data_IF_443400367216
#
_entry.id   IF_443400367216
#
_cell.length_a   1.000
_cell.length_b   1.000
_cell.length_c   1.000
_cell.angle_alpha   90.00
_cell.angle_beta   90.00
_cell.angle_gamma   90.00
#
_symmetry.space_group_name_H-M   'P 1'
#
loop_
_entity.id
_entity.type
_entity.pdbx_description
1 polymer ?
#
# COMPACT_ATOMS: atom_id res chain seq x y z
N UNK A 1 -2.95 -20.04 7.34
CA UNK A 1 -3.23 -18.56 6.81
C UNK A 1 -3.92 -17.76 8.08
N UNK A 2 -3.84 -16.67 8.40
CA UNK A 2 -4.45 -15.79 9.36
C UNK A 2 -6.11 -15.51 9.01
N UNK A 3 -7.22 -15.93 10.15
CA UNK A 3 -8.80 -15.25 9.84
C UNK A 3 -8.07 -13.63 10.50
N UNK A 4 -8.57 -12.60 9.34
CA UNK A 4 -7.85 -11.67 9.66
C UNK A 4 -9.21 -10.90 10.61
N UNK A 5 -10.61 -11.29 10.37
CA UNK A 5 -11.97 -10.65 11.19
C UNK A 5 -11.51 -11.30 12.59
N UNK A 6 -11.14 -12.63 12.84
CA UNK A 6 -11.25 -13.28 14.12
C UNK A 6 -9.63 -12.83 14.72
N UNK A 7 -8.57 -12.50 14.28
CA UNK A 7 -7.65 -12.11 14.99
C UNK A 7 -8.16 -9.90 15.07
N UNK A 8 -8.92 -9.65 14.28
CA UNK A 8 -8.62 -8.05 14.55
C UNK A 8 -9.86 -7.89 15.69
N UNK A 9 -10.73 -8.87 16.13
CA UNK A 9 -11.29 -9.14 16.88
C UNK A 9 -10.77 -9.38 18.60
N UNK A 10 -10.28 -10.23 18.31
CA UNK A 10 -9.53 -10.98 19.18
C UNK A 10 -8.16 -9.63 19.51
N UNK A 11 -8.01 -9.07 19.05
CA UNK A 11 -6.90 -7.95 19.32
C UNK A 11 -7.73 -6.59 19.95
N UNK A 12 -8.64 -6.15 19.14
CA UNK A 12 -9.89 -4.96 19.55
C UNK A 12 -9.91 -5.20 21.33
N UNK A 13 -9.71 -6.11 22.35
CA UNK A 13 -10.24 -6.43 23.80
C UNK A 13 -8.83 -6.00 24.06
N UNK A 14 -7.76 -6.14 24.23
CA UNK A 14 -6.21 -6.57 24.27
C UNK A 14 -5.94 -4.88 24.51
N UNK A 15 -6.19 -4.38 22.90
CA UNK A 15 -5.79 -2.87 23.13
C UNK A 15 -6.47 -2.03 23.81
N UNK A 16 -7.94 -2.32 24.02
CA UNK A 16 -8.62 -1.19 24.99
C UNK A 16 -8.05 -1.71 26.40
N UNK A 17 -7.77 -2.82 26.95
CA UNK A 17 -7.42 -3.04 27.96
C UNK A 17 -6.29 -1.90 28.57
N UNK A 18 -5.44 -2.27 27.29
CA UNK A 18 -4.38 -1.47 27.61
C UNK A 18 -4.19 0.21 27.22
N UNK A 19 -5.09 0.60 26.41
CA UNK A 19 -4.84 1.82 26.33
C UNK A 19 -5.78 2.50 26.69
N UNK A 20 -7.41 2.48 27.12
CA UNK A 20 -8.31 2.90 27.61
C UNK A 20 -8.80 3.55 26.62
N UNK A 21 -9.29 4.90 26.49
CA UNK A 21 -9.70 5.94 26.26
C UNK A 21 -8.73 6.81 25.19
N UNK A 22 -7.59 6.07 25.31
CA UNK A 22 -6.36 6.29 24.87
C UNK A 22 -6.68 5.99 23.32
N UNK A 23 -7.21 4.94 23.41
CA UNK A 23 -7.16 4.20 21.40
C UNK A 23 -8.43 4.80 20.69
N UNK A 24 -8.17 4.91 19.82
CA UNK A 24 -9.19 5.94 19.07
C UNK A 24 -9.58 5.49 17.56
N UNK A 25 -8.76 4.78 17.20
CA UNK A 25 -9.10 3.89 15.69
C UNK A 25 -8.40 2.65 15.77
N UNK A 26 -9.01 1.37 15.11
CA UNK A 26 -8.40 0.29 15.18
C UNK A 26 -9.21 -0.14 13.59
N UNK A 27 -7.65 -0.40 12.61
CA UNK A 27 -7.86 -0.83 11.36
C UNK A 27 -7.72 -2.49 10.57
N UNK A 28 -7.87 -2.58 9.30
CA UNK A 28 -6.93 -3.73 8.86
C UNK A 28 -6.78 -3.03 7.35
N UNK A 29 -5.76 -3.01 6.55
CA UNK A 29 -5.18 -2.71 5.54
C UNK A 29 -4.75 -4.20 4.64
N UNK A 30 -4.08 -3.83 3.67
CA UNK A 30 -3.37 -4.66 2.84
C UNK A 30 -3.49 -5.63 2.77
N UNK A 31 -2.45 -6.92 2.02
CA UNK A 31 -3.29 -8.12 1.41
C UNK A 31 -4.33 -8.79 2.30
N UNK A 32 -4.57 -8.78 3.19
CA UNK A 32 -5.57 -9.11 4.18
C UNK A 32 -7.56 -8.99 3.58
N UNK A 33 -7.06 -7.47 3.76
CA UNK A 33 -8.02 -6.62 3.54
C UNK A 33 -8.60 -6.44 1.95
N UNK A 34 -7.80 -6.68 1.25
CA UNK A 34 -7.56 -7.15 0.03
C UNK A 34 -7.95 -8.39 -0.71
N UNK A 35 -8.17 -9.25 0.82
CA UNK A 35 -8.66 -10.80 -0.15
C UNK A 35 -7.43 -11.37 -0.86
N UNK A 36 -6.18 -10.80 -0.84
CA UNK A 36 -5.15 -10.99 -1.86
C UNK A 36 -4.10 -11.80 -0.77
N UNK A 37 -4.59 -11.90 0.24
CA UNK A 37 -3.16 -12.87 0.96
C UNK A 37 -3.06 -13.93 0.69
N UNK A 38 -1.66 -14.27 1.44
CA UNK A 38 -1.32 -15.61 1.43
C UNK A 38 -0.76 -16.10 2.91
N UNK A 39 -0.34 -17.23 2.82
CA UNK A 39 0.41 -17.65 3.86
C UNK A 39 1.52 -17.26 4.41
N UNK A 40 2.09 -16.66 3.26
CA UNK A 40 3.74 -15.69 3.73
C UNK A 40 3.35 -13.95 3.93
N UNK A 41 1.93 -13.65 4.20
CA UNK A 41 1.45 -12.75 4.11
C UNK A 41 1.61 -12.22 5.41
N UNK A 42 2.14 -10.55 5.56
CA UNK A 42 1.93 -9.98 6.97
C UNK A 42 0.38 -9.74 7.11
N UNK A 43 0.00 -9.50 8.20
CA UNK A 43 -1.36 -8.77 8.79
C UNK A 43 -1.23 -7.88 8.87
N UNK A 44 -1.55 -6.43 8.23
CA UNK A 44 -1.24 -5.09 8.29
C UNK A 44 -2.36 -4.40 9.23
N UNK A 45 -1.62 -4.23 10.36
CA UNK A 45 -2.74 -3.31 11.23
C UNK A 45 -2.75 -1.72 11.45
N UNK A 46 -3.69 -0.94 11.23
CA UNK A 46 -3.60 0.86 11.34
C UNK A 46 -3.82 0.78 12.75
N UNK A 47 -3.29 1.42 13.47
CA UNK A 47 -3.84 1.56 15.36
C UNK A 47 -3.71 3.28 15.97
N UNK A 48 -4.56 4.10 16.19
CA UNK A 48 -4.20 5.25 16.56
C UNK A 48 -5.17 5.44 18.04
N UNK A 49 -3.67 5.86 18.82
CA UNK A 49 -4.21 6.80 19.93
C UNK A 49 -4.39 8.19 19.88
N UNK A 50 -4.80 8.73 20.76
CA UNK A 50 -4.73 10.38 21.16
C UNK A 50 -3.09 10.58 21.27
N UNK A 51 -2.35 10.42 21.88
CA UNK A 51 -0.60 10.19 21.09
C UNK A 51 -0.03 9.34 21.92
N UNK A 52 1.17 9.22 21.10
CA UNK A 52 2.21 7.97 21.03
C UNK A 52 3.44 8.49 21.89
N UNK A 53 3.53 7.76 22.09
CA UNK A 53 5.31 7.70 23.33
C UNK A 53 5.70 6.00 23.05
N UNK A 54 6.99 6.06 23.33
CA UNK A 54 8.11 5.05 23.13
C UNK A 54 7.39 3.67 24.03
N UNK A 55 7.17 3.93 24.85
CA UNK A 55 6.33 3.14 26.19
C UNK A 55 5.21 2.60 25.83
N UNK A 56 4.27 2.88 24.60
CA UNK A 56 3.07 2.92 23.93
C UNK A 56 3.55 1.80 23.14
N UNK A 57 4.64 1.82 22.33
CA UNK A 57 5.11 1.03 21.07
C UNK A 57 5.40 -0.16 22.09
N UNK A 58 6.39 -0.01 23.03
CA UNK A 58 6.94 -1.80 23.76
C UNK A 58 5.67 -1.89 24.34
N UNK A 59 4.48 -1.56 24.70
CA UNK A 59 3.02 -2.08 25.22
C UNK A 59 2.49 -2.72 23.65
N UNK A 60 2.29 -2.27 22.93
CA UNK A 60 1.37 -2.46 21.94
C UNK A 60 2.51 -3.77 20.93
N UNK A 61 3.80 -3.65 20.95
CA UNK A 61 5.10 -4.92 20.51
C UNK A 61 4.45 -6.16 21.16
N UNK A 62 3.96 -6.12 22.58
CA UNK A 62 3.70 -6.77 23.63
C UNK A 62 2.85 -7.64 23.25
N UNK A 63 1.43 -6.42 23.16
CA UNK A 63 0.22 -7.25 22.70
C UNK A 63 0.23 -8.35 21.30
N UNK A 64 0.68 -7.62 20.47
CA UNK A 64 0.51 -8.35 19.11
C UNK A 64 1.66 -9.32 19.00
N UNK A 65 2.69 -9.84 19.40
CA UNK A 65 3.57 -10.56 20.01
C UNK A 65 2.66 -12.05 20.63
N UNK A 66 2.01 -11.60 21.41
CA UNK A 66 1.53 -12.65 22.19
C UNK A 66 0.01 -13.28 21.28
N UNK A 67 -0.25 -12.56 20.45
CA UNK A 67 -1.27 -13.12 19.44
C UNK A 67 -1.14 -14.17 18.85
N UNK A 68 -2.17 -15.26 18.65
CA UNK A 68 -1.93 -15.99 17.50
C UNK A 68 -0.74 -15.54 15.94
N UNK A 69 0.05 -16.02 15.96
CA UNK A 69 1.05 -15.82 14.65
C UNK A 69 1.48 -14.26 15.05
N UNK A 70 1.75 -13.47 15.62
CA UNK A 70 1.62 -12.39 16.16
C UNK A 70 3.30 -11.69 15.37
N UNK A 71 4.20 -12.85 15.13
CA UNK A 71 4.93 -12.09 14.47
C UNK A 71 5.13 -11.95 12.53
N UNK A 72 3.68 -12.32 12.48
CA UNK A 72 3.55 -11.57 11.05
C UNK A 72 2.46 -10.24 11.03
N UNK A 73 2.48 -9.69 12.37
CA UNK A 73 1.39 -8.55 12.58
C UNK A 73 2.92 -7.51 12.13
N UNK A 74 2.05 -6.47 11.41
CA UNK A 74 2.88 -5.47 10.52
C UNK A 74 1.77 -4.29 10.55
N UNK A 75 2.34 -2.82 9.91
CA UNK A 75 1.49 -2.20 10.35
C UNK A 75 1.85 -0.71 10.66
N UNK A 76 0.76 0.29 10.77
CA UNK A 76 1.32 1.62 11.40
C UNK A 76 0.47 1.70 12.67
N UNK A 77 1.04 2.22 13.32
CA UNK A 77 0.64 2.65 15.03
C UNK A 77 1.07 3.87 14.80
N UNK A 78 0.07 5.35 15.41
CA UNK A 78 0.72 6.83 15.37
C UNK A 78 -0.07 7.23 16.13
N UNK A 79 0.08 8.75 16.81
CA UNK A 79 -1.10 9.31 17.33
C UNK A 79 -1.99 10.49 16.26
N UNK A 80 -3.27 10.57 16.46
CA UNK A 80 -4.44 11.15 15.74
C UNK A 80 -4.01 11.99 15.52
N UNK A 81 -3.24 13.35 16.21
CA UNK A 81 -2.62 14.57 15.43
C UNK A 81 -1.29 14.40 14.72
N UNK A 82 -0.48 13.40 15.24
CA UNK A 82 0.43 13.10 13.43
C UNK A 82 0.01 12.55 12.28
N UNK A 83 -1.36 11.86 12.52
CA UNK A 83 -1.85 11.48 11.30
C UNK A 83 -2.49 12.48 10.47
N UNK A 84 -2.89 13.91 11.36
CA UNK A 84 -4.06 15.05 10.68
C UNK A 84 -2.66 15.98 10.42
N UNK A 85 -1.08 15.74 10.20
CA UNK A 85 -0.17 16.66 9.62
C UNK A 85 0.39 15.22 8.84
N UNK A 86 0.22 14.00 8.59
CA UNK A 86 0.68 13.73 7.95
C UNK A 86 0.81 14.17 6.10
N UNK A 87 1.82 13.99 5.33
CA UNK A 87 1.30 14.52 3.67
C UNK A 87 0.09 13.92 3.13
N UNK A 88 -0.77 15.40 2.73
CA UNK A 88 -1.79 14.33 2.29
C UNK A 88 -2.09 13.51 0.95
N UNK A 89 -0.96 13.14 0.14
CA UNK A 89 -0.65 12.74 -1.04
C UNK A 89 -0.63 11.02 -0.35
N UNK A 90 0.04 10.48 0.69
CA UNK A 90 0.52 9.55 1.43
C UNK A 90 -1.36 9.41 1.64
N UNK A 91 -1.82 9.97 2.74
CA UNK A 91 -3.24 9.30 3.17
C UNK A 91 -3.71 8.90 2.13
N UNK A 92 -4.41 9.42 1.27
CA UNK A 92 -4.95 9.23 0.18
C UNK A 92 -5.46 7.57 -0.09
N UNK A 93 -4.10 6.65 -0.23
CA UNK A 93 -4.07 5.74 -0.41
C UNK A 93 -4.31 4.84 0.99
N UNK A 94 -3.49 5.51 1.89
CA UNK A 94 -3.95 4.93 3.26
C UNK A 94 -5.34 4.80 3.92
N UNK A 95 -6.03 5.92 3.39
CA UNK A 95 -7.63 6.21 3.51
C UNK A 95 -8.04 5.00 2.95
N UNK A 96 -7.88 4.55 1.55
CA UNK A 96 -8.61 3.91 0.45
C UNK A 96 -8.31 2.30 1.10
N UNK A 97 -7.39 2.00 1.12
CA UNK A 97 -7.21 0.53 1.48
C UNK A 97 -7.19 0.41 2.92
N UNK A 98 -7.65 1.09 3.50
CA UNK A 98 -7.67 0.70 5.36
C UNK A 98 -9.75 0.37 5.74
N UNK A 99 -10.35 -0.48 6.63
CA UNK A 99 -11.39 -1.21 6.49
C UNK A 99 -11.66 -0.96 8.30
N UNK A 100 -12.28 -0.13 8.44
CA UNK A 100 -12.56 0.45 9.61
C UNK A 100 -13.46 -0.93 10.88
N UNK A 101 -12.44 -1.38 11.63
CA UNK A 101 -12.72 -2.20 12.63
C UNK A 101 -13.20 -1.53 13.85
N UNK A 102 -12.72 -0.57 14.67
CA UNK A 102 -12.91 -0.20 15.52
C UNK A 102 -12.84 1.71 15.64
N UNK A 103 -13.93 2.52 15.40
CA UNK A 103 -13.70 4.17 15.34
C UNK A 103 -14.04 3.82 13.94
N UNK A 104 -13.65 5.51 12.89
CA UNK A 104 -14.07 5.92 12.21
C UNK A 104 -12.50 6.73 11.84
N UNK A 105 -12.14 6.01 10.16
CA UNK A 105 -10.62 6.54 10.19
C UNK A 105 -10.71 7.99 9.89
N UNK A 106 -11.55 8.34 8.97
CA UNK A 106 -12.29 9.75 8.42
C UNK A 106 -11.86 10.69 9.33
N UNK A 107 -12.39 10.16 10.41
CA UNK A 107 -12.33 11.33 12.04
C UNK A 107 -11.28 11.97 12.03
N UNK A 108 -10.15 11.73 11.55
CA UNK A 108 -9.13 11.69 12.11
C UNK A 108 -8.02 12.21 11.01
N UNK A 109 -8.77 12.30 9.98
CA UNK A 109 -7.95 12.68 8.70
C UNK A 109 -8.17 14.58 8.23
N UNK A 110 -7.07 14.78 7.87
CA UNK A 110 -7.65 16.10 7.27
C UNK A 110 -8.55 15.97 6.16
N UNK A 111 -9.21 16.77 4.87
CA UNK A 111 -9.88 17.13 4.07
C UNK A 111 -8.56 16.58 2.82
N UNK A 112 -8.94 15.37 2.11
CA UNK A 112 -8.23 14.70 1.20
C UNK A 112 -8.37 15.47 -0.11
N UNK A 113 -7.73 15.59 -0.94
CA UNK A 113 -8.44 15.84 -2.50
C UNK A 113 -7.61 15.13 -3.94
N UNK A 114 -8.67 14.93 -4.49
CA UNK A 114 -7.97 14.52 -6.02
C UNK A 114 -6.54 14.48 -6.24
N UNK A 115 -6.33 16.00 -6.33
CA UNK A 115 -4.73 17.26 -6.35
C UNK A 115 -3.73 16.52 -5.19
N UNK A 116 -3.80 16.49 -4.44
CA UNK A 116 -3.03 15.46 -3.10
C UNK A 116 -3.42 13.93 -4.12
N UNK A 117 -4.36 13.26 -4.23
CA UNK A 117 -3.99 11.95 -4.86
C UNK A 117 -3.18 11.91 -6.17
N UNK A 118 -3.42 12.86 -7.10
CA UNK A 118 -2.69 12.91 -8.16
C UNK A 118 -1.20 13.29 -7.98
N UNK A 119 -0.70 14.17 -7.13
CA UNK A 119 0.43 14.05 -6.24
C UNK A 119 1.34 12.82 -5.98
N UNK A 120 0.23 12.17 -4.92
CA UNK A 120 0.79 10.81 -4.82
C UNK A 120 1.13 10.36 -6.07
N UNK A 121 0.47 9.92 -6.92
CA UNK A 121 0.64 9.26 -8.17
C UNK A 121 2.01 9.77 -8.74
N UNK A 122 2.35 10.83 -8.97
CA UNK A 122 3.51 11.60 -9.90
C UNK A 122 4.69 11.07 -8.58
N UNK A 123 5.11 11.34 -7.14
CA UNK A 123 5.68 10.94 -6.38
C UNK A 123 5.97 9.42 -6.21
N UNK A 124 5.34 8.76 -6.56
CA UNK A 124 5.07 7.06 -6.68
C UNK A 124 5.60 6.52 -8.00
N UNK A 125 5.72 7.42 -8.85
CA UNK A 125 6.15 6.85 -10.52
C UNK A 125 7.69 8.03 -10.47
N UNK A 126 7.91 9.25 -9.98
CA UNK A 126 9.15 9.80 -9.85
C UNK A 126 9.99 8.28 -9.09
N UNK A 127 9.74 8.14 -7.44
CA UNK A 127 10.02 7.19 -6.82
C UNK A 127 10.93 5.78 -7.52
N UNK A 128 9.71 5.34 -8.01
CA UNK A 128 10.05 4.20 -9.10
C UNK A 128 11.09 4.48 -10.36
N UNK A 129 11.27 5.54 -11.19
CA UNK A 129 12.28 5.84 -11.80
C UNK A 129 13.62 6.12 -11.36
N UNK A 130 13.67 6.34 -10.09
CA UNK A 130 15.18 6.68 -8.97
C UNK A 130 15.69 5.21 -9.05
N UNK A 131 14.61 4.68 -8.78
CA UNK A 131 14.83 2.92 -7.95
C UNK A 131 15.16 2.47 -8.99
N UNK A 132 14.41 2.08 -10.18
CA UNK A 132 14.60 1.45 -10.87
C UNK A 132 16.33 1.56 -11.93
N UNK A 133 16.47 3.09 -12.33
CA UNK A 133 17.55 3.62 -12.28
C UNK A 133 18.74 3.05 -11.60
N UNK A 134 18.65 3.17 -10.83
CA UNK A 134 19.79 3.39 -9.53
C UNK A 134 20.14 1.77 -9.88
N UNK A 135 19.20 1.04 -9.32
CA UNK A 135 19.21 -0.61 -9.38
C UNK A 135 19.66 -1.29 -10.54
N UNK A 136 19.18 -0.52 -12.03
CA UNK A 136 19.58 -1.45 -12.92
C UNK A 136 21.18 -0.30 -13.44
N UNK A 137 21.69 0.17 -12.77
CA UNK A 137 22.95 0.94 -13.06
C UNK A 137 23.90 -0.09 -11.96
N UNK A 138 23.46 -0.02 -10.72
CA UNK A 138 24.83 0.00 -9.35
C UNK A 138 24.46 -1.29 -8.88
N UNK A 139 23.63 -1.49 -9.05
CA UNK A 139 22.88 -3.46 -8.32
C UNK A 139 23.71 -4.65 -9.07
N UNK A 140 24.22 -5.70 -7.95
CA UNK A 140 24.20 -6.55 -8.37
C UNK A 140 23.03 -7.77 -9.56
N UNK A 141 23.37 -8.72 -10.29
CA UNK A 141 22.65 -9.43 -10.87
C UNK A 141 21.75 -10.54 -10.06
N UNK A 142 21.75 -10.55 -8.45
CA UNK A 142 21.25 -11.34 -7.62
C UNK A 142 20.26 -10.02 -7.16
N UNK A 143 20.38 -9.00 -7.10
CA UNK A 143 19.69 -8.22 -6.50
C UNK A 143 18.53 -7.14 -7.31
N UNK A 144 18.90 -7.36 -8.62
CA UNK A 144 18.04 -6.67 -9.74
C UNK A 144 16.75 -7.20 -9.83
N UNK A 145 16.67 -8.75 -9.95
CA UNK A 145 15.35 -9.87 -9.92
C UNK A 145 14.70 -8.99 -8.57
N UNK A 146 14.80 -9.40 -7.40
CA UNK A 146 14.23 -8.89 -6.29
C UNK A 146 13.35 -7.12 -6.36
N UNK A 147 14.47 -6.61 -6.86
CA UNK A 147 14.00 -5.03 -6.69
C UNK A 147 13.13 -4.59 -8.12
N UNK A 148 12.91 -5.36 -9.14
CA UNK A 148 12.14 -5.63 -10.20
C UNK A 148 10.82 -5.74 -9.39
N UNK A 149 10.87 -6.82 -8.74
CA UNK A 149 9.77 -7.45 -7.71
C UNK A 149 9.04 -6.30 -7.27
N UNK A 150 9.46 -5.88 -6.40
CA UNK A 150 8.67 -4.76 -5.94
C UNK A 150 8.85 -3.60 -6.25
N UNK A 151 9.40 -3.26 -7.21
CA UNK A 151 8.60 -2.03 -8.45
C UNK A 151 7.53 -2.48 -8.92
N UNK A 152 7.26 -3.56 -9.47
CA UNK A 152 6.02 -4.40 -10.42
C UNK A 152 4.69 -3.91 -9.34
N UNK A 153 5.27 -4.43 -8.11
CA UNK A 153 4.08 -4.36 -6.60
C UNK A 153 3.73 -3.17 -6.33
N UNK A 154 5.22 -1.60 -6.39
CA UNK A 154 4.75 -0.52 -6.32
C UNK A 154 4.13 0.34 -7.11
N UNK A 155 4.32 -0.42 -8.94
CA UNK A 155 3.51 0.22 -9.54
C UNK A 155 2.02 -0.20 -9.56
N UNK A 156 2.06 -0.93 -9.10
CA UNK A 156 -0.03 -1.19 -8.65
C UNK A 156 -0.35 -0.38 -7.82
N UNK A 157 0.15 0.03 -6.74
CA UNK A 157 -0.64 1.36 -6.07
C UNK A 157 -0.80 2.72 -7.14
N UNK A 158 1.02 3.00 -8.25
CA UNK A 158 0.32 3.99 -8.62
C UNK A 158 -0.75 3.95 -9.36
N UNK A 159 -1.09 2.81 -10.10
CA UNK A 159 -2.04 2.30 -10.74
C UNK A 159 -3.54 2.66 -10.16
N UNK A 160 -3.42 2.30 -9.09
CA UNK A 160 -5.33 2.05 -8.62
C UNK A 160 -5.28 3.57 -7.69
N UNK A 161 -4.57 4.54 -7.89
CA UNK A 161 -4.44 6.19 -7.66
C UNK A 161 -4.82 6.73 -9.40
N UNK A 162 -4.65 6.60 -9.97
CA UNK A 162 -4.68 6.86 -11.33
C UNK A 162 -6.24 6.29 -11.70
N UNK A 163 -6.13 4.98 -12.06
CA UNK A 163 -7.55 4.64 -12.19
C UNK A 163 -8.47 5.14 -11.63
N UNK A 164 -8.38 5.50 -10.12
CA UNK A 164 -9.63 6.49 -8.97
C UNK A 164 -10.03 7.89 -9.83
N UNK A 165 -8.72 8.12 -10.10
CA UNK A 165 -8.82 9.45 -10.46
C UNK A 165 -9.39 9.81 -12.46
N UNK A 166 -8.95 8.54 -12.45
CA UNK A 166 -9.68 8.56 -14.35
C UNK A 166 -11.50 7.91 -14.15
N UNK A 167 -11.73 7.11 -13.01
CA UNK A 167 -12.94 6.42 -13.42
C UNK A 167 -13.67 7.18 -11.88
N UNK A 168 -13.36 7.54 -10.84
CA UNK A 168 -14.44 7.52 -9.68
C UNK A 168 -14.44 6.44 -8.94
N UNK A 169 -13.86 5.53 -9.31
CA UNK A 169 -13.48 3.90 -8.53
C UNK A 169 -12.13 3.43 -8.01
N UNK A 170 -12.36 2.88 -6.50
CA UNK A 170 -11.10 2.92 -6.22
C UNK A 170 -11.34 1.44 -6.31
N UNK A 171 -10.77 0.24 -6.94
CA UNK A 171 -10.47 -1.13 -7.13
C UNK A 171 -9.68 -1.78 -5.55
N UNK A 172 -10.41 -2.93 -5.21
CA UNK A 172 -10.17 -3.42 -4.35
C UNK A 172 -8.39 -4.21 -4.15
N UNK A 173 -8.32 -4.82 -5.85
CA UNK A 173 -7.69 -6.05 -5.44
C UNK A 173 -7.17 -5.47 -7.18
N UNK A 174 -5.46 -6.30 -7.17
CA UNK A 174 -4.99 -6.13 -8.18
C UNK A 174 -5.84 -7.06 -9.74
N UNK A 175 -6.76 -8.18 -9.02
CA UNK A 175 -7.33 -8.64 -10.45
C UNK A 175 -8.36 -7.97 -10.17
N UNK A 176 -9.29 -7.56 -9.85
CA UNK A 176 -10.44 -6.67 -9.80
C UNK A 176 -9.40 -5.05 -10.70
N UNK A 177 -8.55 -4.51 -10.64
CA UNK A 177 -7.84 -3.29 -11.00
C UNK A 177 -7.05 -3.77 -12.84
N UNK A 178 -6.99 -5.33 -12.76
CA UNK A 178 -6.36 -5.92 -13.79
C UNK A 178 -7.38 -5.73 -14.47
N UNK A 179 -9.21 -6.12 -14.90
CA UNK A 179 -10.17 -6.09 -15.39
C UNK A 179 -10.57 -4.64 -15.78
N UNK A 180 -10.68 -3.82 -15.24
CA UNK A 180 -10.35 -2.34 -15.62
C UNK A 180 -9.21 -1.58 -16.51
N UNK A 181 -8.23 -2.25 -16.79
CA UNK A 181 -6.81 -1.74 -17.27
C UNK A 181 -6.68 -2.20 -18.58
N UNK A 182 -6.32 -1.04 -20.05
CA UNK A 182 -5.88 -1.80 -21.28
C UNK A 182 -4.25 -1.34 -21.05
N UNK A 183 -3.97 -1.68 -22.46
CA UNK A 183 -2.87 -1.64 -22.84
C UNK A 183 -1.86 -1.73 -21.95
N UNK A 184 -0.75 -0.85 -22.21
CA UNK A 184 0.59 -1.06 -20.57
C UNK A 184 0.23 -1.08 -19.12
N UNK A 185 -0.25 -0.62 -19.01
CA UNK A 185 -1.01 -0.82 -17.79
C UNK A 185 -1.61 -1.91 -17.30
N UNK A 186 -2.24 -2.39 -18.12
CA UNK A 186 -2.52 -4.09 -17.90
C UNK A 186 -1.80 -4.97 -18.14
N UNK A 187 -0.45 -4.34 -19.07
CA UNK A 187 0.61 -5.83 -18.86
C UNK A 187 1.58 -5.67 -17.90
N UNK A 188 1.65 -4.63 -17.58
CA UNK A 188 2.48 -4.62 -15.85
C UNK A 188 1.77 -4.97 -14.76
N UNK A 189 0.42 -4.76 -14.90
CA UNK A 189 -0.29 -5.64 -13.63
C UNK A 189 -0.31 -7.19 -13.95
N UNK A 190 -0.49 -7.56 -14.81
CA UNK A 190 -1.03 -8.85 -15.17
C UNK A 190 0.92 -9.62 -15.27
N UNK A 191 1.53 -8.92 -15.45
CA UNK A 191 3.16 -9.32 -15.41
C UNK A 191 3.46 -9.10 -13.59
N UNK A 192 3.19 -8.70 -12.67
CA UNK A 192 3.15 -8.39 -11.72
C UNK A 192 3.02 -9.62 -10.77
N UNK A 193 1.17 -9.85 -11.20
CA UNK A 193 0.62 -11.10 -10.66
C UNK A 193 1.38 -12.12 -11.09
N UNK A 194 1.65 -12.75 -11.90
CA UNK A 194 2.69 -13.65 -12.65
C UNK A 194 4.18 -13.45 -13.04
N UNK A 195 4.42 -12.78 -12.15
CA UNK A 195 6.27 -12.17 -12.30
C UNK A 195 6.85 -13.61 -12.75
N UNK A 196 7.23 -14.73 -12.24
CA UNK A 196 8.16 -15.88 -12.51
C UNK A 196 7.68 -16.19 -13.73
N UNK A 197 6.66 -16.22 -14.27
CA UNK A 197 6.18 -16.87 -15.37
C UNK A 197 6.35 -15.83 -16.57
N UNK A 198 5.58 -14.65 -16.49
CA UNK A 198 6.47 -13.69 -17.11
C UNK A 198 8.33 -13.62 -18.03
N UNK A 199 8.68 -13.41 -16.67
CA UNK A 199 10.03 -13.63 -16.68
C UNK A 199 10.87 -14.84 -17.36
N UNK A 200 10.04 -16.06 -17.58
CA UNK A 200 10.55 -16.81 -18.42
C UNK A 200 10.02 -16.62 -19.61
N UNK A 201 9.52 -15.98 -20.02
CA UNK A 201 9.25 -15.73 -21.45
C UNK A 201 10.09 -14.37 -22.03
N UNK A 202 9.97 -13.56 -20.98
CA UNK A 202 10.90 -12.13 -21.17
C UNK A 202 12.18 -12.21 -20.33
N UNK A 203 13.17 -11.14 -20.70
CA UNK A 203 14.40 -10.76 -20.18
C UNK A 203 14.27 -9.82 -19.15
N UNK A 204 14.93 -9.38 -17.88
CA UNK A 204 14.82 -8.84 -16.90
C UNK A 204 14.81 -7.47 -17.21
N UNK A 205 15.91 -7.01 -18.35
CA UNK A 205 15.95 -5.67 -19.36
C UNK A 205 14.68 -5.39 -19.33
N UNK A 206 13.63 -6.16 -20.18
CA UNK A 206 12.38 -5.47 -20.85
C UNK A 206 11.21 -5.05 -19.58
N UNK A 207 11.41 -5.79 -18.14
CA UNK A 207 10.76 -5.44 -17.00
C UNK A 207 11.39 -4.16 -16.51
N UNK A 208 12.60 -3.81 -16.68
CA UNK A 208 13.05 -2.24 -16.16
C UNK A 208 12.62 -2.00 -17.73
N UNK A 209 12.72 -1.92 -18.50
CA UNK A 209 12.16 -0.88 -19.99
C UNK A 209 10.65 -0.42 -19.91
N UNK A 210 10.12 -1.66 -19.72
CA UNK A 210 7.99 -1.67 -19.88
C UNK A 210 8.15 -0.54 -18.70
N UNK A 211 8.55 -0.45 -17.09
CA UNK A 211 8.41 0.16 -16.28
C UNK A 211 8.59 1.37 -16.63
N UNK A 212 10.15 1.49 -16.80
CA UNK A 212 10.96 2.97 -16.78
C UNK A 212 10.05 3.86 -17.98
N UNK A 213 9.57 3.62 -18.94
CA UNK A 213 8.71 3.85 -20.06
C UNK A 213 7.12 4.46 -19.19
N UNK A 214 6.47 2.94 -18.64
CA UNK A 214 5.35 3.64 -18.17
C UNK A 214 5.61 4.61 -16.93
N UNK A 215 6.32 4.77 -15.97
CA UNK A 215 6.55 5.93 -15.11
C UNK A 215 6.86 7.29 -16.03
N UNK A 216 7.67 7.36 -16.82
CA UNK A 216 7.84 8.52 -17.70
C UNK A 216 6.31 9.19 -18.50
N UNK A 217 5.55 8.40 -18.73
CA UNK A 217 4.37 8.49 -19.26
C UNK A 217 3.47 9.29 -18.13
N UNK A 218 3.43 8.61 -16.84
CA UNK A 218 2.86 9.06 -15.27
C UNK A 218 3.53 10.58 -15.96
N UNK A 219 4.53 11.10 -15.60
CA UNK A 219 5.10 11.76 -15.18
C UNK A 219 4.88 13.31 -16.19
N UNK A 220 5.10 12.80 -17.56
CA UNK A 220 4.49 13.48 -18.83
C UNK A 220 3.29 13.91 -18.97
N UNK A 221 2.27 12.91 -17.99
CA UNK A 221 0.85 13.73 -18.38
C UNK A 221 0.02 12.98 -19.33
N UNK A 222 0.77 11.86 -19.93
CA UNK A 222 0.72 11.55 -21.29
C UNK A 222 -0.50 10.01 -21.69
N UNK A 223 -1.34 9.87 -20.51
CA UNK A 223 -1.85 8.88 -20.09
C UNK A 223 -3.41 8.94 -19.79
N UNK A 224 -3.42 10.38 -19.00
CA UNK A 224 -4.84 10.58 -18.79
C UNK A 224 -5.26 11.77 -19.46
N UNK A 225 -6.22 11.73 -20.48
CA UNK A 225 -6.91 12.36 -20.97
C UNK A 225 -7.81 12.96 -20.66
N UNK A 226 -7.23 14.28 -19.28
CA UNK A 226 -8.33 14.95 -18.62
C UNK A 226 -7.44 16.17 -18.35
N UNK A 227 -5.91 16.39 -19.03
CA UNK A 227 -5.48 18.00 -18.67
C UNK A 227 -5.07 18.83 -19.63
N UNK A 228 -6.42 18.56 -20.64
CA UNK A 228 -6.31 19.95 -21.41
C UNK A 228 -7.24 21.00 -21.31
#
# INVERSE_FOLDING_TARGET
>A
MINAETWMTDLLPQLQQTFGARLRYLGLQGSYRRGEATEASDIDVVVLLDVVVLDDLDAYRAIVRAMPEGQKACGFIGGTGDLFHWPRHELFAFQKDTEDCFGKLVDFLPVITDEDAADGAKIGAAGLVHLLTHTYLYADAATRPLVLKDAFKAAFFVMLVRHYLASGVFCRSKKELLTNLEGTEKEIIAAGLALPHWLSAHSEREGYDLLLRWCKDVLHGSSLGVFA
#
